data_IF_931199447759
#
_entry.id   IF_931199447759
#
_cell.length_a   1.000
_cell.length_b   1.000
_cell.length_c   1.000
_cell.angle_alpha   90.00
_cell.angle_beta   90.00
_cell.angle_gamma   90.00
#
_symmetry.space_group_name_H-M   'P 1'
#
loop_
_entity.id
_entity.type
_entity.pdbx_description
1 polymer ?
#
# COMPACT_ATOMS: atom_id res chain seq x y z
N UNK A 1 7.52 -16.61 21.60
CA UNK A 1 7.73 -16.55 19.96
C UNK A 1 8.14 -15.41 19.51
N UNK A 2 9.67 -15.17 19.09
CA UNK A 2 9.88 -14.04 18.54
C UNK A 2 9.02 -13.56 17.20
N UNK A 3 8.72 -12.52 17.52
CA UNK A 3 8.01 -11.81 16.20
C UNK A 3 8.37 -12.09 14.97
N UNK A 4 7.55 -12.16 13.66
CA UNK A 4 8.16 -12.81 12.24
C UNK A 4 7.06 -11.92 11.79
N UNK A 5 7.78 -11.22 10.51
CA UNK A 5 6.82 -10.46 9.63
C UNK A 5 7.25 -10.37 8.27
N UNK A 6 6.90 -10.95 7.36
CA UNK A 6 7.02 -10.84 5.90
C UNK A 6 6.27 -9.56 5.42
N UNK A 7 7.76 -8.79 5.06
CA UNK A 7 7.32 -7.91 4.16
C UNK A 7 7.73 -7.56 2.97
N UNK A 8 6.26 -7.22 2.01
CA UNK A 8 6.59 -7.85 0.51
C UNK A 8 5.96 -6.25 -0.22
N UNK A 9 6.05 -6.05 -1.26
CA UNK A 9 5.74 -5.54 -2.53
C UNK A 9 4.35 -6.17 -3.22
N UNK A 10 3.27 -5.40 -3.16
CA UNK A 10 2.24 -6.15 -3.66
C UNK A 10 2.36 -6.22 -6.05
N UNK A 11 3.07 -4.69 -5.32
CA UNK A 11 4.02 -5.03 -7.57
C UNK A 11 5.38 -4.62 -7.10
N UNK A 12 6.10 -5.00 -8.88
CA UNK A 12 7.38 -4.66 -8.84
C UNK A 12 7.33 -3.20 -9.28
N UNK A 13 8.09 -1.92 -8.90
CA UNK A 13 8.38 -1.07 -9.57
C UNK A 13 9.28 -0.96 -10.53
N UNK A 14 9.96 -2.17 -11.23
CA UNK A 14 10.41 -2.49 -12.27
C UNK A 14 10.46 -2.74 -13.15
N UNK A 15 9.94 -4.51 -12.68
CA UNK A 15 9.08 -4.96 -13.98
C UNK A 15 7.50 -5.23 -14.39
N UNK A 16 6.70 -5.04 -13.25
CA UNK A 16 5.12 -4.58 -12.98
C UNK A 16 4.50 -5.51 -12.42
N UNK A 17 5.66 -7.08 -12.55
CA UNK A 17 4.57 -8.22 -11.66
C UNK A 17 4.19 -7.97 -10.61
N UNK A 18 3.13 -8.60 -10.71
CA UNK A 18 2.22 -8.81 -9.33
C UNK A 18 2.31 -9.49 -8.55
N UNK A 19 2.29 -9.70 -7.11
CA UNK A 19 2.42 -10.58 -6.10
C UNK A 19 1.06 -11.23 -6.10
N UNK A 20 0.92 -12.62 -5.50
CA UNK A 20 -0.53 -12.91 -5.29
C UNK A 20 -0.13 -12.60 -3.58
N UNK A 21 -0.79 -11.76 -3.30
CA UNK A 21 -0.58 -11.30 -1.83
C UNK A 21 -1.60 -12.11 -1.12
N UNK A 22 -2.85 -12.39 -1.11
CA UNK A 22 -2.88 -13.26 -0.42
C UNK A 22 -2.90 -14.69 -0.50
N UNK A 23 -2.56 -15.52 -1.34
CA UNK A 23 -1.73 -16.83 -1.17
C UNK A 23 -0.52 -16.61 -0.51
N UNK A 24 0.15 -15.46 -0.32
CA UNK A 24 1.27 -15.44 0.42
C UNK A 24 1.02 -14.60 1.59
N UNK A 25 0.17 -14.07 2.26
CA UNK A 25 -0.37 -13.94 3.18
C UNK A 25 -0.95 -14.81 4.22
N UNK A 26 -1.44 -15.71 3.37
CA UNK A 26 -2.09 -16.98 3.95
C UNK A 26 -0.49 -17.89 4.35
N UNK A 27 0.22 -17.98 3.77
CA UNK A 27 1.51 -19.00 3.42
C UNK A 27 2.26 -17.95 4.92
N UNK A 28 2.08 -16.52 5.04
CA UNK A 28 3.12 -16.15 6.25
C UNK A 28 1.85 -16.87 7.44
N UNK A 29 0.87 -16.25 7.47
CA UNK A 29 0.05 -16.68 9.16
C UNK A 29 0.05 -18.50 9.31
N UNK A 30 0.20 -19.35 8.35
CA UNK A 30 -0.19 -20.69 8.77
C UNK A 30 1.48 -20.70 9.29
N UNK A 31 2.91 -19.76 8.92
CA UNK A 31 4.24 -19.95 9.52
C UNK A 31 4.17 -19.29 11.08
N UNK A 32 2.89 -18.56 11.57
CA UNK A 32 2.92 -17.19 11.89
C UNK A 32 3.53 -16.38 12.34
N UNK A 33 3.64 -15.61 11.42
CA UNK A 33 4.30 -14.58 10.80
C UNK A 33 3.02 -13.86 10.23
N UNK A 34 3.28 -12.20 10.97
CA UNK A 34 2.61 -10.82 10.00
C UNK A 34 2.45 -10.71 8.82
N UNK A 35 1.63 -10.03 8.11
CA UNK A 35 1.42 -10.08 6.63
C UNK A 35 1.27 -8.46 5.98
N UNK A 36 3.00 -7.80 5.92
CA UNK A 36 2.98 -6.31 5.53
C UNK A 36 2.90 -6.11 4.16
N UNK A 37 2.18 -5.09 3.54
CA UNK A 37 2.28 -4.99 1.93
C UNK A 37 2.93 -3.67 1.76
N UNK A 38 3.72 -3.56 0.73
CA UNK A 38 3.31 -2.38 0.05
C UNK A 38 3.13 -1.89 -1.35
N UNK A 39 2.02 -1.18 -1.30
CA UNK A 39 1.33 -1.13 -2.53
C UNK A 39 1.59 0.59 -3.15
N UNK A 40 2.86 0.71 -3.04
CA UNK A 40 3.36 2.17 -3.77
C UNK A 40 3.65 2.17 -5.18
N UNK A 41 3.61 1.07 -5.61
CA UNK A 41 3.87 0.56 -7.37
C UNK A 41 1.99 0.44 -7.19
N UNK A 42 1.26 -0.59 -6.93
CA UNK A 42 0.31 -1.22 -7.23
C UNK A 42 -1.06 -0.60 -7.17
N UNK A 43 -1.06 0.35 -5.85
CA UNK A 43 -2.07 0.86 -5.35
C UNK A 43 -2.97 1.79 -6.10
N UNK A 44 -2.62 2.45 -7.03
CA UNK A 44 -3.42 3.22 -8.46
C UNK A 44 -3.98 2.49 -9.34
N UNK A 45 -3.70 1.00 -9.25
CA UNK A 45 -3.79 0.38 -10.51
C UNK A 45 -5.11 -1.09 -10.33
N UNK A 46 -4.63 -1.78 -9.03
CA UNK A 46 -5.53 -3.09 -8.24
C UNK A 46 -6.29 -2.23 -7.09
N UNK A 47 -7.49 -3.15 -7.21
CA UNK A 47 -7.97 -3.21 -5.79
C UNK A 47 -7.43 -3.13 -4.48
N UNK A 48 -7.58 -2.68 -3.39
CA UNK A 48 -6.50 -2.63 -2.75
C UNK A 48 -8.13 -3.05 -1.31
N UNK A 49 -7.49 -4.55 -0.37
CA UNK A 49 -8.20 -5.06 0.38
C UNK A 49 -7.31 -5.54 1.75
N UNK A 50 -7.70 -4.76 2.83
CA UNK A 50 -7.08 -5.73 3.93
C UNK A 50 -7.84 -6.97 3.86
N UNK A 51 -9.17 -7.14 4.17
CA UNK A 51 -9.66 -8.42 4.58
C UNK A 51 -10.28 -9.02 2.93
N UNK A 52 -9.57 -9.83 2.35
CA UNK A 52 -10.44 -10.31 1.00
C UNK A 52 -11.48 -10.82 1.32
N UNK A 53 -12.83 -10.84 0.35
CA UNK A 53 -14.06 -11.16 1.14
C UNK A 53 -14.38 -12.99 0.20
N UNK A 54 -13.32 -12.93 -0.69
CA UNK A 54 -13.69 -14.02 -2.09
C UNK A 54 -12.81 -15.47 -1.70
N UNK A 55 -12.13 -15.06 -1.14
CA UNK A 55 -10.88 -15.92 -0.98
C UNK A 55 -11.13 -17.12 0.54
N UNK A 56 -11.27 -18.68 -0.04
CA UNK A 56 -11.94 -19.33 0.96
C UNK A 56 -11.14 -19.90 2.35
N UNK A 57 -9.55 -18.76 2.37
CA UNK A 57 -8.69 -18.43 3.47
C UNK A 57 -9.27 -17.42 4.34
N UNK A 58 -9.22 -17.40 5.48
CA UNK A 58 -9.55 -16.80 6.84
C UNK A 58 -8.06 -16.08 7.26
N UNK A 59 -7.26 -17.11 6.80
CA UNK A 59 -5.74 -16.24 6.88
C UNK A 59 -5.17 -15.73 6.04
N UNK A 60 -5.81 -15.01 4.48
CA UNK A 60 -5.20 -14.27 3.28
C UNK A 60 -5.76 -13.06 3.62
N UNK A 61 -5.93 -12.50 4.62
CA UNK A 61 -6.09 -10.89 5.50
C UNK A 61 -4.66 -10.35 5.47
N UNK A 62 -4.30 -8.81 5.25
CA UNK A 62 -3.17 -7.87 5.37
C UNK A 62 -3.62 -7.67 6.71
N UNK A 63 -2.42 -7.82 7.59
CA UNK A 63 -2.01 -7.36 9.04
C UNK A 63 -1.59 -5.50 8.52
N UNK A 64 -1.02 -5.06 7.69
CA UNK A 64 -0.62 -4.20 7.36
C UNK A 64 -0.32 -3.87 5.69
N UNK A 65 -0.51 -2.17 5.52
CA UNK A 65 -0.24 -2.49 4.15
C UNK A 65 0.01 -0.97 4.16
N UNK A 66 0.84 0.01 3.12
CA UNK A 66 1.62 1.16 3.27
C UNK A 66 1.07 1.59 1.40
N UNK A 67 0.55 2.98 1.34
CA UNK A 67 -0.15 3.47 0.00
C UNK A 67 0.68 4.77 0.30
N UNK A 68 1.20 5.11 -1.07
CA UNK A 68 1.55 6.36 -1.67
C UNK A 68 0.50 7.14 -2.51
N UNK A 69 -0.23 7.73 -1.93
CA UNK A 69 -1.70 8.56 -2.61
C UNK A 69 -0.88 9.62 -3.91
N UNK A 70 0.33 9.89 -3.42
CA UNK A 70 1.23 10.80 -4.20
C UNK A 70 1.13 10.58 -5.83
N UNK A 71 1.28 8.89 -5.89
CA UNK A 71 1.39 8.26 -7.08
C UNK A 71 -0.11 8.07 -8.06
N UNK A 72 -1.01 8.71 -7.39
CA UNK A 72 -2.36 8.50 -7.89
C UNK A 72 -2.75 9.39 -8.75
N UNK A 73 -3.80 9.77 -10.07
CA UNK A 73 -4.36 10.81 -10.43
C UNK A 73 -4.59 12.14 -9.87
N UNK A 74 -3.84 13.31 -9.77
CA UNK A 74 -4.14 14.48 -8.65
C UNK A 74 -3.75 13.79 -6.92
N UNK A 75 -3.36 13.54 -6.97
CA UNK A 75 -2.00 12.96 -5.83
C UNK A 75 -0.99 13.77 -5.52
N UNK A 76 -0.18 14.40 -6.29
CA UNK A 76 1.23 15.19 -6.14
C UNK A 76 1.06 15.80 -4.68
N UNK A 77 2.40 15.87 -3.87
CA UNK A 77 2.42 16.16 -2.76
C UNK A 77 1.36 15.80 -1.59
N UNK A 78 0.90 14.29 -1.74
CA UNK A 78 -0.07 13.85 -0.68
C UNK A 78 0.58 13.51 0.40
N UNK A 79 0.37 13.45 1.76
CA UNK A 79 0.72 12.40 2.98
C UNK A 79 1.25 10.76 2.18
N UNK A 80 1.87 9.95 2.78
CA UNK A 80 1.80 8.59 2.97
C UNK A 80 0.78 8.49 3.76
N UNK A 81 -0.28 6.83 3.05
CA UNK A 81 -0.82 6.54 4.08
C UNK A 81 -0.16 5.06 4.49
N UNK A 82 -0.32 4.66 5.95
CA UNK A 82 -0.47 3.56 6.58
C UNK A 82 -1.44 3.02 7.40
N UNK A 83 -2.13 1.88 6.82
CA UNK A 83 -3.27 0.86 7.42
C UNK A 83 -3.01 -0.24 7.98
N UNK A 84 -3.26 -0.11 8.96
CA UNK A 84 -3.16 -1.57 10.11
C UNK A 84 -3.78 -1.90 10.85
N UNK A 85 -3.68 -2.94 11.74
CA UNK A 85 -4.59 -3.73 12.57
C UNK A 85 -4.03 -3.30 13.84
N UNK A 86 -5.45 -2.95 14.40
CA UNK A 86 -5.16 -2.18 15.98
C UNK A 86 -4.49 -2.48 16.65
N UNK A 87 -4.41 -3.68 16.81
CA UNK A 87 -3.84 -4.90 17.94
C UNK A 87 -2.31 -5.08 17.33
N UNK A 88 -1.55 -4.06 16.32
CA UNK A 88 -0.50 -4.03 16.29
C UNK A 88 0.19 -2.80 17.01
N UNK A 89 -0.60 -2.01 17.56
CA UNK A 89 -0.31 -0.72 18.08
C UNK A 89 -0.37 -1.09 19.45
N UNK A 90 0.64 -1.97 20.34
CA UNK A 90 0.65 -1.79 21.78
C UNK A 90 1.44 -0.87 22.81
N UNK A 91 2.24 -0.31 22.12
CA UNK A 91 3.38 1.11 22.31
C UNK A 91 2.23 2.11 23.48
N UNK A 92 2.54 2.71 24.33
CA UNK A 92 1.97 3.57 24.99
C UNK A 92 2.77 5.14 25.22
N UNK A 93 3.28 4.80 24.78
CA UNK A 93 4.12 5.84 24.03
C UNK A 93 4.59 6.17 22.41
N UNK A 94 4.30 7.54 21.67
CA UNK A 94 4.31 7.34 20.50
C UNK A 94 5.93 7.00 19.96
N UNK A 95 6.24 6.83 18.75
CA UNK A 95 7.79 6.43 18.28
C UNK A 95 8.27 8.08 18.05
N UNK A 96 7.09 8.84 17.50
CA UNK A 96 7.76 10.35 17.40
C UNK A 96 6.51 11.06 18.56
N UNK A 97 7.18 11.40 19.95
CA UNK A 97 6.10 12.35 20.05
C UNK A 97 6.18 13.54 20.46
N UNK A 98 5.09 14.00 20.35
CA UNK A 98 5.30 16.16 19.72
C UNK A 98 3.88 16.72 20.36
N UNK A 99 3.27 17.78 19.56
CA UNK A 99 2.09 18.49 19.72
C UNK A 99 0.72 17.54 19.18
N UNK A 100 -0.17 17.38 19.37
CA UNK A 100 -0.97 16.61 18.86
C UNK A 100 -1.30 15.28 19.74
N UNK A 101 -0.19 14.67 20.00
CA UNK A 101 0.12 13.28 20.62
C UNK A 101 -0.56 12.99 21.76
N UNK A 102 -0.67 13.97 22.86
CA UNK A 102 -1.21 13.83 24.07
C UNK A 102 -2.37 14.39 24.73
N UNK A 103 -2.92 14.22 25.62
CA UNK A 103 -4.10 14.36 26.24
C UNK A 103 -3.69 15.25 27.26
N UNK A 104 -2.61 15.75 27.96
CA UNK A 104 -2.39 16.93 28.39
C UNK A 104 -1.35 16.60 28.90
N UNK A 105 -0.54 17.78 29.44
CA UNK A 105 0.93 18.10 29.57
C UNK A 105 1.14 18.71 30.65
N UNK A 106 1.89 19.12 31.44
CA UNK A 106 2.42 20.23 32.60
C UNK A 106 3.92 19.58 33.13
N UNK A 107 4.49 20.47 33.78
CA UNK A 107 5.81 20.55 33.93
C UNK A 107 6.34 19.16 34.85
N UNK A 108 5.28 18.81 35.58
CA UNK A 108 5.81 17.37 36.22
C UNK A 108 5.32 16.02 35.24
N UNK A 109 4.35 15.71 34.49
CA UNK A 109 3.38 14.84 34.25
C UNK A 109 2.37 15.04 33.14
N UNK A 110 2.86 13.85 32.14
CA UNK A 110 1.96 14.00 30.94
C UNK A 110 1.38 12.91 30.54
N UNK A 111 0.19 12.82 29.35
CA UNK A 111 -0.69 11.61 29.47
C UNK A 111 -0.64 11.73 27.68
N UNK A 112 -0.38 10.83 26.83
CA UNK A 112 -0.44 10.39 25.28
C UNK A 112 -1.78 10.34 25.43
N UNK A 113 -2.52 10.33 24.13
CA UNK A 113 -4.01 10.22 23.56
C UNK A 113 -3.44 8.34 23.85
N UNK A 114 -5.47 7.60 23.90
CA UNK A 114 -5.63 6.53 23.39
C UNK A 114 -5.52 6.06 22.36
N UNK A 115 -6.27 6.79 21.20
CA UNK A 115 -6.43 6.08 20.14
C UNK A 115 -4.90 6.69 19.28
N UNK A 116 -4.41 4.90 18.96
CA UNK A 116 -3.56 5.41 18.54
C UNK A 116 -2.83 5.55 17.26
N UNK A 117 -3.80 5.97 16.37
CA UNK A 117 -4.01 6.85 15.00
C UNK A 117 -3.50 8.17 15.13
N UNK A 118 -3.80 9.20 16.52
CA UNK A 118 -3.96 10.11 16.53
C UNK A 118 -2.29 10.22 17.80
N UNK A 119 -2.22 8.94 17.93
CA UNK A 119 -1.26 9.35 18.95
C UNK A 119 -0.23 9.00 18.14
N UNK A 120 0.43 8.31 17.30
CA UNK A 120 1.23 8.16 16.34
C UNK A 120 1.79 9.42 15.17
N UNK A 121 0.98 10.34 15.24
CA UNK A 121 0.66 11.46 14.14
C UNK A 121 1.18 12.89 14.81
N UNK A 122 2.59 12.51 15.63
CA UNK A 122 3.28 13.94 16.35
C UNK A 122 3.11 15.60 15.30
N UNK A 123 2.85 16.13 15.63
CA UNK A 123 3.05 17.49 15.10
C UNK A 123 2.03 17.95 14.33
N UNK A 124 1.75 18.94 13.92
CA UNK A 124 0.50 19.30 12.42
C UNK A 124 0.93 18.82 11.48
N UNK A 125 -0.88 17.73 11.06
CA UNK A 125 -0.97 16.98 10.28
C UNK A 125 -1.03 18.25 8.37
N UNK A 126 -0.61 17.72 7.59
CA UNK A 126 -0.41 18.19 6.25
C UNK A 126 -2.29 18.38 5.38
N UNK A 127 -2.78 19.02 6.52
CA UNK A 127 -4.37 18.98 6.50
C UNK A 127 -4.79 18.96 5.05
N UNK A 128 -4.37 19.92 4.01
CA UNK A 128 -4.61 19.80 2.63
C UNK A 128 -4.49 19.26 2.35
N UNK A 129 -3.19 18.42 2.11
CA UNK A 129 -2.67 17.10 1.67
C UNK A 129 -3.14 16.39 1.66
N UNK A 130 -3.46 15.76 3.07
CA UNK A 130 -4.63 14.94 3.30
C UNK A 130 -6.21 14.63 3.12
N UNK A 131 -6.64 15.81 2.83
CA UNK A 131 -7.98 16.30 2.30
C UNK A 131 -7.93 15.80 0.46
N UNK A 132 -6.94 15.90 0.08
CA UNK A 132 -6.07 15.65 -1.19
C UNK A 132 -5.79 14.24 -1.55
N UNK A 133 -5.63 13.30 -0.42
CA UNK A 133 -4.98 12.13 -0.38
C UNK A 133 -6.91 11.12 -0.35
N UNK A 134 -7.69 12.12 0.88
CA UNK A 134 -8.94 11.53 0.37
C UNK A 134 -9.93 11.36 -0.78
N UNK A 135 -9.46 12.72 -1.52
CA UNK A 135 -10.13 12.86 -3.13
C UNK A 135 -9.26 11.92 -4.04
N UNK A 136 -8.25 11.66 -4.18
CA UNK A 136 -7.52 10.79 -5.11
C UNK A 136 -8.14 9.07 -4.84
N UNK A 137 -8.52 9.12 -3.62
CA UNK A 137 -9.28 7.34 -3.30
C UNK A 137 -10.62 7.41 -4.03
N UNK A 138 -11.39 8.35 -3.84
CA UNK A 138 -12.57 8.82 -4.08
C UNK A 138 -12.66 9.20 -5.74
N UNK A 139 -11.74 9.49 -6.24
CA UNK A 139 -11.72 9.56 -8.07
C UNK A 139 -10.94 8.42 -8.73
N UNK A 140 -10.38 7.59 -7.72
CA UNK A 140 -9.85 6.33 -8.46
C UNK A 140 -11.16 5.26 -8.18
N UNK A 141 -11.94 5.27 -7.04
CA UNK A 141 -13.50 4.45 -6.92
C UNK A 141 -14.39 4.70 -8.25
N UNK A 142 -14.37 6.54 -8.10
CA UNK A 142 -15.35 6.75 -9.41
C UNK A 142 -14.90 6.52 -10.50
N UNK A 143 -13.72 5.97 -11.20
CA UNK A 143 -13.24 5.61 -12.50
C UNK A 143 -13.46 4.28 -12.45
N UNK A 144 -13.24 3.37 -11.51
CA UNK A 144 -13.37 2.06 -11.44
C UNK A 144 -12.06 1.31 -11.50
N UNK A 145 -11.22 0.51 -10.78
CA UNK A 145 -10.12 -0.14 -10.93
C UNK A 145 -10.40 -1.05 -12.51
N UNK A 146 -11.38 -1.67 -12.84
CA UNK A 146 -11.44 -2.63 -14.00
C UNK A 146 -11.43 -1.85 -15.64
N UNK A 147 -12.25 -0.26 -15.31
CA UNK A 147 -11.56 0.38 -16.35
C UNK A 147 -10.24 1.16 -16.37
N UNK A 148 -9.55 1.09 -14.96
CA UNK A 148 -7.83 1.40 -15.14
C UNK A 148 -7.25 0.17 -16.09
N UNK A 149 -7.47 -0.91 -15.21
CA UNK A 149 -6.57 -1.97 -15.77
C UNK A 149 -6.67 -2.34 -17.11
N UNK A 150 -7.99 -2.34 -17.30
CA UNK A 150 -8.39 -2.45 -19.55
C UNK A 150 -7.49 -1.68 -20.11
N UNK A 151 -7.68 -0.29 -19.82
CA UNK A 151 -6.83 1.10 -20.36
C UNK A 151 -5.51 0.65 -20.48
N UNK A 152 -5.06 0.55 -18.98
CA UNK A 152 -3.61 -0.08 -18.78
C UNK A 152 -3.14 -1.00 -19.77
N UNK A 153 -3.74 -2.24 -19.79
CA UNK A 153 -3.27 -3.31 -20.10
C UNK A 153 -3.38 -3.44 -21.68
N UNK A 154 -4.25 -2.62 -22.42
CA UNK A 154 -4.25 -2.63 -24.09
C UNK A 154 -3.50 -1.92 -24.27
N UNK A 155 -2.62 -0.82 -23.70
CA UNK A 155 -1.55 0.18 -23.73
C UNK A 155 -0.42 -0.38 -23.92
N UNK A 156 0.18 -1.35 -22.55
CA UNK A 156 0.94 -2.30 -22.26
C UNK A 156 1.13 -3.33 -23.40
N UNK A 157 -0.07 -3.98 -23.85
CA UNK A 157 0.19 -4.96 -25.02
C UNK A 157 1.08 -4.28 -26.17
N UNK A 158 -0.07 -3.41 -26.78
CA UNK A 158 0.58 -2.25 -27.59
C UNK A 158 2.05 -1.88 -27.91
N UNK A 159 2.93 -1.67 -26.16
CA UNK A 159 3.99 -1.55 -26.10
C UNK A 159 5.19 -2.24 -26.55
N UNK A 160 4.79 -3.66 -25.98
CA UNK A 160 4.95 -4.68 -25.55
C UNK A 160 5.40 -5.38 -27.10
N UNK A 161 4.21 -5.27 -28.01
CA UNK A 161 4.29 -5.96 -29.31
C UNK A 161 5.47 -5.33 -29.92
N UNK A 162 5.42 -3.81 -29.90
CA UNK A 162 6.37 -3.13 -30.84
C UNK A 162 7.72 -3.22 -30.28
N UNK A 163 7.98 -3.14 -28.90
CA UNK A 163 9.59 -3.54 -28.48
C UNK A 163 9.98 -4.79 -28.79
N UNK A 164 9.17 -5.88 -28.77
CA UNK A 164 9.49 -7.14 -29.17
C UNK A 164 10.18 -7.20 -30.98
N UNK A 165 9.53 -6.70 -31.36
CA UNK A 165 10.16 -6.44 -33.06
C UNK A 165 11.35 -5.71 -33.28
N UNK A 166 12.03 -5.16 -32.32
CA UNK A 166 13.09 -4.32 -32.31
C UNK A 166 14.08 -5.12 -31.41
N UNK A 167 14.80 -5.75 -32.46
CA UNK A 167 16.45 -6.73 -31.61
C UNK A 167 17.06 -6.19 -30.31
N UNK A 168 17.41 -4.75 -30.55
CA UNK A 168 17.87 -4.11 -29.57
C UNK A 168 17.25 -4.14 -27.76
N UNK A 169 16.00 -4.34 -28.29
CA UNK A 169 15.38 -3.98 -26.73
C UNK A 169 15.13 -5.47 -25.88
N UNK A 170 15.54 -5.56 -24.88
CA UNK A 170 15.16 -6.55 -24.08
C UNK A 170 14.28 -6.30 -23.15
N UNK A 171 13.29 -6.63 -22.98
CA UNK A 171 12.10 -6.53 -21.63
C UNK A 171 12.10 -7.34 -20.59
N UNK A 172 12.43 -6.78 -19.45
CA UNK A 172 12.72 -7.52 -18.26
C UNK A 172 11.67 -8.22 -17.43
N UNK A 173 12.35 -9.18 -17.08
CA UNK A 173 11.04 -9.69 -16.36
C UNK A 173 10.18 -10.84 -16.67
N UNK A 174 9.47 -11.61 -16.42
CA UNK A 174 8.17 -12.87 -16.88
C UNK A 174 7.21 -12.10 -17.64
N UNK A 175 7.41 -11.99 -18.84
CA UNK A 175 6.35 -11.53 -19.84
C UNK A 175 4.89 -12.26 -19.68
N UNK A 176 5.01 -13.37 -19.28
CA UNK A 176 3.83 -13.97 -19.10
C UNK A 176 2.89 -14.13 -17.75
N UNK A 177 3.74 -13.60 -16.69
CA UNK A 177 3.24 -13.14 -15.19
C UNK A 177 2.10 -11.88 -15.62
N UNK A 178 1.12 -11.88 -14.73
CA UNK A 178 0.18 -11.20 -14.33
C UNK A 178 1.02 -9.43 -13.80
N UNK A 179 1.19 -8.37 -14.60
CA UNK A 179 1.46 -7.32 -14.59
C UNK A 179 1.08 -5.68 -14.66
N UNK A 180 1.39 -5.02 -13.90
CA UNK A 180 1.11 -3.29 -14.50
C UNK A 180 1.82 -3.27 -15.45
N UNK A 181 1.47 -1.78 -15.84
CA UNK A 181 2.10 -1.01 -16.95
C UNK A 181 3.12 -0.67 -16.79
N UNK A 182 3.78 -1.24 -16.08
CA UNK A 182 5.25 -0.86 -15.56
C UNK A 182 6.08 -1.95 -16.10
N UNK A 183 7.18 -1.22 -17.16
CA UNK A 183 7.89 -1.90 -17.66
C UNK A 183 9.55 -1.06 -17.80
N UNK A 184 10.83 -2.62 -17.78
CA UNK A 184 12.22 -1.84 -17.71
C UNK A 184 12.68 -2.56 -18.89
N UNK A 185 13.35 -2.18 -19.64
CA UNK A 185 14.24 -2.76 -20.67
C UNK A 185 15.60 -1.99 -21.01
#
# INVERSE_FOLDING_TARGET
>A
RPLKIGSFSAASNVTGILSNTCAIADLLHRHGALSFWDFAAAGRYVRIEMNPPDVDSVSAHKDAIFLSPHKFIGGPSTPGVLVARRELFTNRVPVVPGGGTVAYVNPEDHAYLADPAHREEGGTPAIIEAVRAGLVFQLKEAVGVETIRAHEERLLARAVEAWRAEPSIEILGNLAAERLSIVSF
#
